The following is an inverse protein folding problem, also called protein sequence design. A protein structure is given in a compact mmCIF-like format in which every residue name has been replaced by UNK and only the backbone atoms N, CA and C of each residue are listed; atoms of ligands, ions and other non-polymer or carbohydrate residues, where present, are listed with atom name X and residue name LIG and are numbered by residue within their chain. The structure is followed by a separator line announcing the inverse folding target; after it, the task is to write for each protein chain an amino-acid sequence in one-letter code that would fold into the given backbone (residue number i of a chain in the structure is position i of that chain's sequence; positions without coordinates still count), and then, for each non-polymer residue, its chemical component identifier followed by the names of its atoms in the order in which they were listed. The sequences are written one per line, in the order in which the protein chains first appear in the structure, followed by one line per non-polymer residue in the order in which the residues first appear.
data_IF_332121822326
#
_entry.id   IF_332121822326
#
_cell.length_a   1.000
_cell.length_b   1.000
_cell.length_c   1.000
_cell.angle_alpha   90.00
_cell.angle_beta   90.00
_cell.angle_gamma   90.00
#
_symmetry.space_group_name_H-M   'P 1'
#
loop_
_entity.id
_entity.type
_entity.pdbx_description
1 polymer ?
#
# COMPACT_ATOMS: atom_id res chain seq x y z
N UNK A 1 -6.41 33.07 15.01
CA UNK A 1 -7.32 32.62 14.31
C UNK A 1 -8.33 31.60 15.21
N UNK A 2 -9.45 31.14 14.74
CA UNK A 2 -10.40 30.40 15.53
C UNK A 2 -10.96 29.08 14.81
N UNK A 3 -11.44 28.05 15.11
CA UNK A 3 -11.96 27.32 14.51
C UNK A 3 -13.21 27.61 14.15
N UNK A 4 -13.83 27.11 12.33
CA UNK A 4 -14.64 27.66 11.73
C UNK A 4 -13.91 28.81 10.87
N UNK A 5 -12.99 29.42 11.20
CA UNK A 5 -12.36 30.83 10.32
C UNK A 5 -11.88 30.66 9.18
N UNK A 6 -12.24 30.97 8.13
CA UNK A 6 -11.70 30.63 6.93
C UNK A 6 -10.33 31.49 6.74
N UNK A 7 -8.99 31.39 5.60
CA UNK A 7 -8.29 32.14 5.30
C UNK A 7 -8.01 31.60 4.27
N UNK A 8 -6.63 32.43 3.23
CA UNK A 8 -6.12 32.11 1.66
C UNK A 8 -5.06 32.44 2.11
N UNK A 9 -3.64 31.47 1.78
CA UNK A 9 -2.70 31.32 2.01
C UNK A 9 -1.83 30.49 0.96
N UNK A 10 -0.43 30.48 0.85
CA UNK A 10 0.25 29.64 -0.38
C UNK A 10 0.71 28.81 0.45
N UNK A 11 0.71 27.75 0.21
CA UNK A 11 1.51 26.20 0.63
C UNK A 11 2.76 26.37 0.45
N UNK A 12 3.72 26.59 1.58
CA UNK A 12 5.18 27.34 1.38
C UNK A 12 6.01 25.64 1.32
N UNK A 13 5.74 25.01 1.83
CA UNK A 13 6.29 23.40 1.80
C UNK A 13 5.58 22.41 2.54
N UNK A 14 5.91 20.80 1.65
CA UNK A 14 4.57 20.25 2.14
C UNK A 14 5.97 18.63 2.82
N UNK A 15 5.32 18.64 4.16
CA UNK A 15 6.29 17.19 4.87
C UNK A 15 5.68 15.85 4.23
N UNK A 16 6.38 14.86 4.76
CA UNK A 16 5.78 13.55 4.50
C UNK A 16 4.62 13.07 5.51
N UNK A 17 3.23 12.53 5.47
CA UNK A 17 3.11 12.43 4.27
C UNK A 17 2.03 13.14 3.28
N UNK A 18 1.87 13.93 3.29
CA UNK A 18 0.96 15.41 2.99
C UNK A 18 0.57 16.64 4.27
N UNK A 19 1.47 17.08 4.55
CA UNK A 19 0.99 18.03 5.79
C UNK A 19 2.16 19.30 5.01
N UNK A 20 0.98 20.46 4.15
CA UNK A 20 1.47 21.36 3.67
C UNK A 20 1.66 22.42 4.68
N UNK A 21 2.45 23.37 4.88
CA UNK A 21 2.18 24.40 5.87
C UNK A 21 1.78 26.15 4.96
N UNK A 22 0.94 26.34 5.69
CA UNK A 22 0.71 27.82 5.06
C UNK A 22 1.03 28.68 6.51
N UNK A 23 1.64 29.75 6.25
CA UNK A 23 1.98 30.91 6.96
C UNK A 23 1.12 32.04 7.14
N UNK A 24 -0.17 32.28 8.10
CA UNK A 24 -0.43 33.19 8.83
C UNK A 24 -0.42 33.71 9.67
N UNK A 25 -0.10 35.71 9.22
CA UNK A 25 0.26 36.51 10.53
C UNK A 25 1.49 35.59 11.29
N UNK A 26 2.46 35.04 11.27
CA UNK A 26 2.96 34.68 11.97
C UNK A 26 2.76 33.11 12.34
N UNK A 27 1.96 32.77 12.47
CA UNK A 27 1.33 31.50 12.77
C UNK A 27 1.12 30.51 11.60
N UNK A 28 1.89 29.61 11.53
CA UNK A 28 1.87 28.35 11.08
C UNK A 28 0.56 27.41 10.93
N UNK A 29 0.20 26.74 9.55
CA UNK A 29 -1.11 26.69 9.89
C UNK A 29 -0.50 25.23 9.08
N UNK A 30 -1.11 23.66 9.48
CA UNK A 30 -1.14 22.41 8.43
C UNK A 30 -2.43 22.39 7.91
N UNK A 31 -1.92 22.52 6.46
CA UNK A 31 -3.23 22.25 5.77
C UNK A 31 -3.02 21.00 4.70
N UNK A 32 -3.50 19.63 4.82
CA UNK A 32 -3.20 18.56 4.28
C UNK A 32 -3.84 18.55 2.60
N UNK A 33 -3.44 18.05 2.04
CA UNK A 33 -4.12 17.62 0.42
C UNK A 33 -3.49 18.98 -0.64
N UNK A 34 -2.47 19.09 -0.30
CA UNK A 34 -2.34 20.15 -1.26
C UNK A 34 -0.58 20.37 -1.99
N UNK A 35 -0.51 21.02 -2.78
CA UNK A 35 1.14 20.50 -3.58
C UNK A 35 1.68 22.40 -3.11
N UNK A 36 2.87 22.19 -2.51
CA UNK A 36 4.02 23.14 -2.76
C UNK A 36 3.82 24.31 -3.59
N UNK A 37 3.52 25.78 -3.08
CA UNK A 37 3.25 26.69 -4.09
C UNK A 37 2.10 27.08 -4.66
N UNK A 38 1.30 26.02 -4.45
CA UNK A 38 -0.46 26.20 -4.03
C UNK A 38 -0.96 27.44 -3.67
N UNK A 39 -1.42 28.42 -3.84
CA UNK A 39 -2.64 29.34 -3.50
C UNK A 39 -4.10 28.92 -2.90
N UNK A 40 -4.20 28.72 -1.54
CA UNK A 40 -4.97 27.84 -0.78
C UNK A 40 -6.63 28.30 -0.18
N UNK A 41 -7.41 28.29 -0.58
CA UNK A 41 -8.64 28.43 0.73
C UNK A 41 -8.60 27.45 1.51
N UNK A 42 -8.27 27.57 2.79
CA UNK A 42 -8.65 26.83 3.70
C UNK A 42 -9.53 26.90 5.13
N UNK A 43 -10.52 26.19 6.01
CA UNK A 43 -11.26 26.09 7.23
C UNK A 43 -10.84 25.76 8.05
N UNK A 44 -9.66 26.44 9.32
CA UNK A 44 -9.98 26.24 10.56
C UNK A 44 -10.33 24.78 11.26
N UNK A 45 -10.11 23.60 11.12
CA UNK A 45 -11.10 22.70 11.83
C UNK A 45 -10.73 22.17 12.79
N UNK A 46 -9.52 22.44 13.31
CA UNK A 46 -8.50 22.21 14.49
C UNK A 46 -7.66 22.86 15.76
N UNK A 47 -7.45 23.18 16.44
CA UNK A 47 -6.28 24.15 17.42
C UNK A 47 -6.25 23.31 18.30
N UNK A 48 -4.95 22.74 18.88
CA UNK A 48 -4.84 21.96 19.72
C UNK A 48 -3.09 22.64 20.06
N UNK A 49 -2.62 23.13 21.17
CA UNK A 49 -1.75 22.52 21.85
C UNK A 49 -0.64 23.93 21.03
N UNK A 50 -0.85 24.93 20.57
CA UNK A 50 0.02 25.84 19.99
C UNK A 50 -0.38 25.51 17.65
N UNK A 51 -0.33 24.48 17.47
CA UNK A 51 -1.09 23.77 16.37
C UNK A 51 -2.26 24.41 15.88
N UNK A 52 -2.28 24.71 14.44
CA UNK A 52 -3.52 25.20 14.21
C UNK A 52 -3.38 24.22 12.63
N UNK A 53 -4.69 23.06 12.80
CA UNK A 53 -5.23 22.56 11.67
C UNK A 53 -6.21 23.25 10.53
N UNK A 54 -6.04 23.28 9.18
CA UNK A 54 -7.32 23.60 7.92
C UNK A 54 -7.44 22.46 7.15
N UNK A 55 -8.54 22.59 6.90
CA UNK A 55 -9.30 21.73 5.76
C UNK A 55 -9.23 22.45 4.73
N UNK A 56 -8.47 21.59 3.57
CA UNK A 56 -8.26 22.68 2.32
C UNK A 56 -9.75 22.97 1.74
N UNK A 57 -10.51 23.55 1.19
CA UNK A 57 -11.67 23.86 0.49
C UNK A 57 -11.24 24.19 -0.93
N UNK A 58 -10.62 24.86 -1.76
CA UNK A 58 -10.53 25.16 -3.02
C UNK A 58 -8.99 25.61 -3.07
N UNK A 59 -8.38 25.21 -4.22
CA UNK A 59 -7.33 25.77 -4.14
C UNK A 59 -7.50 26.91 -5.40
N UNK A 60 -7.11 28.54 -4.62
CA UNK A 60 -7.46 29.64 -5.97
C UNK A 60 -6.28 29.87 -6.83
N UNK A 61 -5.06 28.97 -7.24
CA UNK A 61 -4.10 29.16 -7.70
C UNK A 61 -3.43 28.14 -7.75
N UNK A 62 -3.24 27.24 -8.86
CA UNK A 62 -2.27 26.23 -9.18
C UNK A 62 -0.46 26.53 -8.89
N UNK A 63 -0.20 24.89 -8.38
CA UNK A 63 1.65 25.50 -8.47
C UNK A 63 2.05 25.63 -9.67
N UNK A 64 3.29 26.35 -9.37
CA UNK A 64 4.25 26.06 -10.40
C UNK A 64 4.61 24.72 -10.94
N UNK A 65 4.69 23.63 -10.17
CA UNK A 65 5.07 22.56 -10.20
C UNK A 65 3.36 21.79 -10.89
N UNK A 66 2.48 22.33 -11.24
CA UNK A 66 1.18 21.44 -11.93
C UNK A 66 1.45 21.97 -13.51
N UNK A 67 2.45 21.23 -13.85
CA UNK A 67 2.66 21.62 -15.50
C UNK A 67 1.96 20.97 -16.64
N UNK A 68 1.08 19.69 -16.24
CA UNK A 68 0.35 18.72 -16.63
C UNK A 68 -1.19 18.91 -16.63
N UNK A 69 -2.36 18.71 -17.41
CA UNK A 69 -3.46 17.86 -17.32
C UNK A 69 -3.77 16.47 -16.47
N UNK A 70 -4.40 16.21 -15.70
CA UNK A 70 -4.65 15.43 -14.91
C UNK A 70 -5.85 14.38 -16.04
N UNK A 71 -4.95 13.19 -16.20
CA UNK A 71 -5.75 11.39 -16.94
C UNK A 71 -6.67 11.58 -16.44
N UNK A 72 -7.11 11.32 -15.22
CA UNK A 72 -8.99 10.35 -14.60
C UNK A 72 -9.59 12.09 -14.36
N UNK A 73 -10.74 11.52 -14.84
CA UNK A 73 -11.63 12.35 -14.89
C UNK A 73 -12.38 12.71 -13.87
N UNK A 74 -12.19 12.12 -12.88
CA UNK A 74 -12.66 11.57 -11.46
C UNK A 74 -11.60 12.76 -10.37
N UNK A 75 -10.75 13.25 -10.92
CA UNK A 75 -9.63 13.49 -10.54
C UNK A 75 -10.10 15.33 -10.26
N UNK A 76 -9.88 15.96 -9.50
CA UNK A 76 -8.79 15.68 -7.94
C UNK A 76 -9.86 15.20 -6.65
N UNK A 77 -11.53 14.97 -7.25
CA UNK A 77 -12.19 14.76 -6.20
C UNK A 77 -12.28 13.25 -5.55
N UNK A 78 -11.43 12.34 -5.91
CA UNK A 78 -11.50 11.17 -6.00
C UNK A 78 -10.41 10.98 -4.76
N UNK A 79 -10.13 10.43 -3.53
CA UNK A 79 -9.18 10.51 -2.59
C UNK A 79 -8.40 9.07 -3.24
N UNK A 80 -7.83 8.70 -4.21
CA UNK A 80 -7.16 8.06 -4.41
C UNK A 80 -5.54 8.18 -5.37
N UNK A 81 -5.89 9.71 -5.61
CA UNK A 81 -4.34 10.52 -6.50
C UNK A 81 -4.38 11.40 -5.84
N UNK A 82 -3.15 12.48 -5.93
CA UNK A 82 -3.20 13.21 -5.20
C UNK A 82 -2.28 14.28 -6.23
N UNK A 83 -1.05 13.58 -7.09
CA UNK A 83 -0.52 14.47 -8.09
C UNK A 83 -0.56 14.48 -9.50
N UNK A 84 -1.49 14.13 -9.92
CA UNK A 84 -1.99 13.87 -11.40
C UNK A 84 -1.46 15.16 -12.06
N UNK A 85 -1.72 16.26 -11.30
CA UNK A 85 -1.04 17.61 -12.12
C UNK A 85 0.79 17.74 -12.32
N UNK A 86 1.23 17.36 -11.50
CA UNK A 86 2.42 17.26 -11.46
C UNK A 86 2.97 16.05 -12.50
N UNK A 87 4.31 16.56 -13.12
CA UNK A 87 5.29 15.68 -13.88
C UNK A 87 5.76 14.93 -12.76
N UNK A 88 5.99 13.61 -13.28
CA UNK A 88 6.42 12.15 -12.18
C UNK A 88 7.81 12.46 -12.16
N UNK A 89 8.49 13.14 -12.61
CA UNK A 89 9.74 13.65 -12.15
C UNK A 89 9.93 14.29 -11.04
N UNK A 90 8.77 15.56 -10.95
CA UNK A 90 8.46 16.36 -9.69
C UNK A 90 7.81 15.52 -8.80
N UNK A 91 7.26 15.03 -8.66
CA UNK A 91 6.87 13.75 -7.63
C UNK A 91 7.91 13.05 -7.01
N UNK A 92 8.74 12.38 -7.81
CA UNK A 92 9.96 12.00 -7.34
C UNK A 92 10.59 13.01 -6.62
N UNK A 93 11.04 13.84 -7.33
CA UNK A 93 11.74 15.16 -5.98
C UNK A 93 11.44 15.61 -4.69
N UNK A 94 10.17 15.53 -4.98
CA UNK A 94 8.86 15.98 -3.58
C UNK A 94 9.25 15.13 -2.47
N UNK A 95 8.87 13.84 -3.01
CA UNK A 95 8.95 12.49 -2.31
C UNK A 95 10.14 11.95 -1.76
N UNK A 96 11.39 12.32 -2.02
CA UNK A 96 12.94 12.42 -2.32
C UNK A 96 13.06 13.27 -1.31
N UNK A 97 12.81 14.51 -1.32
CA UNK A 97 13.13 15.59 -0.13
C UNK A 97 12.07 15.36 1.26
N UNK A 98 11.00 14.87 1.50
CA UNK A 98 10.43 14.97 2.47
C UNK A 98 11.05 13.58 3.02
N UNK A 99 11.31 12.19 2.47
CA UNK A 99 11.99 11.18 3.29
C UNK A 99 13.43 11.51 3.68
N UNK A 100 14.11 11.97 2.46
CA UNK A 100 15.64 12.40 3.40
C UNK A 100 15.37 12.69 4.44
N UNK A 101 14.74 14.65 4.79
CA UNK A 101 14.80 15.45 5.49
C UNK A 101 14.02 14.72 6.49
N UNK A 102 13.43 13.98 7.03
CA UNK A 102 12.63 13.07 7.96
C UNK A 102 13.47 12.53 8.16
N UNK A 103 14.62 11.41 7.61
CA UNK A 103 15.24 10.27 8.19
C UNK A 103 16.62 10.90 8.44
N UNK A 104 16.90 12.09 8.21
CA UNK A 104 18.03 13.24 8.45
C UNK A 104 17.88 14.05 9.87
N UNK A 105 16.40 14.24 10.14
CA UNK A 105 15.95 14.62 11.49
C UNK A 105 16.28 13.41 12.14
N UNK A 106 15.61 12.37 11.93
CA UNK A 106 15.91 11.06 12.87
C UNK A 106 17.36 10.70 13.59
N UNK A 107 18.16 10.62 12.24
CA UNK A 107 19.66 10.12 12.86
C UNK A 107 20.92 11.20 13.32
N UNK A 108 19.77 12.57 12.90
CA UNK A 108 20.62 13.60 13.79
C UNK A 108 21.47 14.28 12.61
N UNK A 109 21.50 15.72 12.49
CA UNK A 109 22.26 16.55 12.05
C UNK A 109 23.52 16.25 11.33
N UNK A 110 24.25 16.18 10.43
CA UNK A 110 25.51 15.93 10.35
C UNK A 110 26.20 14.54 10.41
N UNK A 111 25.46 13.38 10.91
CA UNK A 111 25.34 12.06 10.18
C UNK A 111 24.78 11.67 8.80
N UNK A 112 25.41 11.18 7.97
CA UNK A 112 25.50 10.49 6.98
C UNK A 112 24.87 9.78 7.05
N UNK A 113 23.34 9.77 5.96
CA UNK A 113 22.48 9.00 5.68
C UNK A 113 22.89 7.67 4.62
N UNK A 114 23.96 8.38 3.92
CA UNK A 114 24.93 7.45 2.23
C UNK A 114 23.46 7.36 1.66
N UNK A 115 23.03 8.55 1.27
CA UNK A 115 21.66 8.20 0.59
C UNK A 115 21.57 8.38 -1.05
N UNK A 116 21.06 7.05 -1.67
CA UNK A 116 21.46 6.61 -2.56
C UNK A 116 20.37 7.38 -3.73
N UNK A 117 18.89 7.98 -3.30
CA UNK A 117 18.11 8.32 -4.34
C UNK A 117 17.08 8.22 -4.01
N UNK A 118 16.05 8.25 -4.69
CA UNK A 118 14.16 7.49 -5.28
C UNK A 118 14.37 6.91 -6.24
N UNK A 119 14.34 5.70 -6.22
CA UNK A 119 13.59 4.91 -7.94
C UNK A 119 12.15 4.70 -8.05
N UNK A 120 12.20 5.25 -9.16
CA UNK A 120 10.85 5.24 -9.47
C UNK A 120 10.09 3.89 -10.15
N UNK A 121 8.86 4.20 -10.37
CA UNK A 121 8.15 2.76 -10.61
C UNK A 121 8.70 2.90 -12.24
N UNK A 122 8.79 1.68 -13.11
CA UNK A 122 8.81 1.40 -14.21
C UNK A 122 7.65 1.67 -15.17
N UNK A 123 6.30 1.83 -14.90
CA UNK A 123 5.11 2.23 -14.78
C UNK A 123 4.45 3.41 -14.06
N UNK A 124 3.99 4.57 -14.50
CA UNK A 124 3.31 5.42 -13.96
C UNK A 124 1.59 5.51 -13.40
N UNK A 125 1.05 4.61 -14.62
CA UNK A 125 -0.23 3.94 -14.58
C UNK A 125 -0.24 2.67 -15.19
N UNK A 126 -1.44 2.29 -14.46
CA UNK A 126 -1.71 0.71 -14.68
C UNK A 126 -1.15 -0.10 -13.62
N UNK A 127 -0.37 0.16 -12.97
CA UNK A 127 0.91 -0.69 -12.49
C UNK A 127 -0.04 -1.68 -11.18
N UNK A 128 -1.06 -0.86 -10.62
CA UNK A 128 -1.81 -1.50 -9.56
C UNK A 128 -2.32 -2.94 -10.05
N UNK A 129 -2.15 -4.01 -9.52
CA UNK A 129 -2.55 -5.49 -9.32
C UNK A 129 -3.82 -5.61 -8.44
N UNK A 130 -4.15 -5.09 -7.44
CA UNK A 130 -5.28 -4.82 -6.47
C UNK A 130 -5.68 -3.80 -6.51
N UNK A 131 -7.17 -3.68 -6.98
CA UNK A 131 -7.81 -2.54 -6.35
C UNK A 131 -9.20 -3.78 -5.63
N UNK A 132 -9.43 -2.29 -4.12
CA UNK A 132 -10.76 -2.39 -4.06
C UNK A 132 -11.76 -1.63 -4.15
N UNK A 133 -12.94 -2.16 -4.75
CA UNK A 133 -14.01 -0.92 -4.87
C UNK A 133 -15.13 -1.20 -4.20
N UNK A 134 -15.76 0.07 -3.34
CA UNK A 134 -16.47 0.58 -2.78
C UNK A 134 -18.03 0.20 -3.77
N UNK A 135 -18.96 -0.47 -3.21
CA UNK A 135 -20.84 0.36 -3.73
C UNK A 135 -20.61 0.72 -2.37
N UNK A 136 -21.73 2.43 -3.23
CA UNK A 136 -21.97 3.29 -2.22
C UNK A 136 -22.97 4.11 -3.39
N UNK A 137 -23.31 5.34 -2.95
CA UNK A 137 -23.39 6.57 -3.95
C UNK A 137 -22.84 7.40 -3.94
N UNK A 138 -23.24 8.45 -5.08
CA UNK A 138 -21.45 9.89 -5.04
C UNK A 138 -22.24 10.97 -3.76
N UNK A 139 -23.67 10.68 -3.49
CA UNK A 139 -24.45 11.48 -2.66
C UNK A 139 -25.60 10.79 -1.97
N UNK A 140 -25.88 11.46 -0.90
CA UNK A 140 -26.86 10.54 -0.18
C UNK A 140 -28.01 10.10 -0.91
N UNK A 141 -28.25 8.64 -1.36
CA UNK A 141 -29.88 8.61 -2.00
C UNK A 141 -29.79 9.05 -3.65
N UNK A 142 -28.16 9.08 -3.58
CA UNK A 142 -28.13 9.30 -5.18
C UNK A 142 -27.84 7.72 -5.99
N UNK A 143 -27.84 7.52 -7.44
CA UNK A 143 -27.43 6.35 -8.05
C UNK A 143 -26.55 5.76 -7.97
N UNK A 144 -26.79 3.98 -7.95
CA UNK A 144 -25.77 3.50 -7.39
C UNK A 144 -24.32 3.58 -8.24
N UNK A 145 -23.23 3.73 -7.43
CA UNK A 145 -21.56 4.18 -7.73
C UNK A 145 -21.08 2.90 -7.27
N UNK A 146 -19.99 2.71 -8.24
CA UNK A 146 -19.22 1.54 -7.64
C UNK A 146 -17.50 2.25 -8.12
N UNK A 147 -16.61 2.45 -6.93
CA UNK A 147 -15.42 2.68 -7.71
C UNK A 147 -14.46 3.16 -5.73
N UNK A 148 -14.32 4.41 -6.15
CA UNK A 148 -13.51 5.19 -4.53
C UNK A 148 -13.87 6.33 -4.03
N UNK A 149 -13.62 6.08 -2.55
CA UNK A 149 -14.28 7.32 -1.21
C UNK A 149 -13.82 8.75 -2.07
N UNK A 150 -14.67 9.52 -2.14
CA UNK A 150 -14.63 11.24 -2.40
C UNK A 150 -13.72 11.80 -1.75
N UNK A 151 -12.50 12.42 -1.66
CA UNK A 151 -11.73 12.96 -0.49
C UNK A 151 -12.15 13.69 0.28
N UNK A 152 -12.13 13.18 1.54
CA UNK A 152 -12.26 13.77 3.02
C UNK A 152 -14.06 13.55 2.91
N UNK A 153 -14.44 12.44 2.27
CA UNK A 153 -15.62 11.75 2.66
C UNK A 153 -15.26 10.15 3.07
N UNK A 154 -16.26 9.99 3.93
CA UNK A 154 -16.06 8.07 4.19
C UNK A 154 -17.39 7.21 3.68
N UNK A 155 -17.93 8.12 3.24
CA UNK A 155 -19.29 7.44 2.52
C UNK A 155 -19.81 7.80 0.88
N UNK A 156 -19.37 9.13 0.68
CA UNK A 156 -19.19 9.46 -0.71
C UNK A 156 -18.57 8.39 -1.74
N UNK A 157 -18.87 7.59 -2.77
CA UNK A 157 -18.39 6.90 -3.59
C UNK A 157 -18.41 7.46 -4.96
N UNK A 158 -17.10 8.04 -5.34
CA UNK A 158 -17.15 8.35 -6.82
C UNK A 158 -16.90 6.66 -8.17
N UNK A 159 -17.76 6.79 -8.97
CA UNK A 159 -17.79 5.61 -9.70
C UNK A 159 -16.55 5.58 -10.65
N UNK A 160 -15.61 4.64 -10.24
CA UNK A 160 -14.22 4.45 -11.08
C UNK A 160 -13.80 3.76 -12.64
N UNK A 161 -14.72 4.11 -13.07
CA UNK A 161 -14.81 3.43 -14.55
C UNK A 161 -13.34 3.83 -15.25
N UNK A 162 -13.10 4.50 -15.13
CA UNK A 162 -11.84 5.21 -16.05
C UNK A 162 -10.71 5.70 -15.18
N UNK A 163 -10.42 4.78 -13.56
CA UNK A 163 -9.31 5.05 -13.15
C UNK A 163 -8.17 4.13 -13.75
N UNK A 164 -7.30 5.18 -13.45
CA UNK A 164 -5.64 5.65 -14.49
C UNK A 164 -4.67 4.12 -13.94
N UNK A 165 -4.98 4.15 -12.58
CA UNK A 165 -3.96 3.30 -11.50
C UNK A 165 -4.61 2.01 -11.85
N UNK A 166 -5.00 1.22 -12.48
CA UNK A 166 -4.99 0.51 -12.48
C UNK A 166 -5.30 -0.23 -14.65
N UNK A 167 -5.15 -1.63 -15.06
CA UNK A 167 -5.13 -1.86 -16.02
C UNK A 167 -6.47 -1.50 -16.20
N UNK A 168 -6.93 -1.85 -17.71
CA UNK A 168 -8.29 -1.03 -18.33
C UNK A 168 -9.25 -1.94 -18.40
N UNK A 169 -8.62 -3.33 -18.16
CA UNK A 169 -9.36 -4.60 -17.83
C UNK A 169 -10.42 -4.56 -16.21
N UNK A 170 -9.72 -3.92 -15.14
CA UNK A 170 -9.96 -4.11 -14.60
C UNK A 170 -11.13 -2.80 -14.34
N UNK A 171 -11.30 -1.74 -15.13
CA UNK A 171 -12.39 -1.02 -14.89
C UNK A 171 -13.29 -1.42 -16.29
N UNK A 172 -13.25 -2.26 -17.33
CA UNK A 172 -14.19 -2.93 -17.80
C UNK A 172 -15.09 -4.13 -16.95
N UNK A 173 -14.57 -4.69 -16.32
CA UNK A 173 -15.13 -5.31 -15.07
C UNK A 173 -15.73 -4.97 -13.95
N UNK A 174 -14.99 -3.77 -13.66
CA UNK A 174 -16.25 -2.84 -12.88
C UNK A 174 -17.26 -2.59 -13.29
N UNK A 175 -17.06 -1.83 -14.79
CA UNK A 175 -18.69 -0.81 -15.22
C UNK A 175 -19.39 -2.29 -15.43
N UNK A 176 -18.84 -3.57 -16.04
CA UNK A 176 -20.06 -4.66 -16.75
C UNK A 176 -20.42 -4.75 -15.27
N UNK A 177 -19.99 -5.11 -14.10
CA UNK A 177 -20.70 -5.76 -12.62
C UNK A 177 -21.75 -4.32 -12.00
N UNK A 178 -21.20 -3.31 -12.23
CA UNK A 178 -22.21 -1.50 -12.07
C UNK A 178 -22.96 -2.04 -12.67
N UNK A 179 -23.02 -2.39 -14.21
CA UNK A 179 -24.84 -1.85 -14.83
C UNK A 179 -25.53 -3.45 -14.33
N UNK A 180 -24.40 -4.96 -13.96
CA UNK A 180 -25.72 -5.52 -13.67
C UNK A 180 -26.40 -5.62 -12.53
N UNK A 181 -25.86 -4.64 -11.57
CA UNK A 181 -26.55 -4.51 -10.35
C UNK A 181 -27.33 -3.35 -10.20
N UNK A 182 -27.04 -2.47 -11.08
CA UNK A 182 -27.79 -1.40 -11.42
C UNK A 182 -29.27 -1.94 -11.92
N UNK A 183 -29.24 -2.82 -13.16
CA UNK A 183 -30.04 -3.84 -13.45
C UNK A 183 -30.99 -4.07 -12.66
N UNK A 184 -30.72 -4.72 -11.82
CA UNK A 184 -31.29 -5.14 -10.72
C UNK A 184 -32.17 -4.60 -9.80
N UNK A 185 -31.55 -3.45 -9.86
CA UNK A 185 -32.21 -2.27 -8.24
C UNK A 185 -31.16 -2.75 -7.39
N UNK A 186 -30.30 -3.32 -7.34
CA UNK A 186 -29.62 -3.86 -5.98
C UNK A 186 -29.13 -2.96 -4.73
N UNK A 187 -29.13 -2.91 -3.71
CA UNK A 187 -28.91 -1.75 -2.96
C UNK A 187 -27.54 -2.35 -1.89
N UNK A 188 -26.99 -0.63 -2.12
CA UNK A 188 -25.62 -1.04 -1.21
C UNK A 188 -25.58 -0.94 -0.12
N UNK A 189 -24.93 -1.62 1.07
CA UNK A 189 -24.60 -1.78 2.23
C UNK A 189 -24.56 0.07 2.54
N UNK A 190 -25.52 0.08 3.60
CA UNK A 190 -25.50 1.38 4.27
C UNK A 190 -25.03 1.29 5.54
N UNK A 191 -23.32 1.71 6.06
CA UNK A 191 -22.59 0.93 6.42
C UNK A 191 -23.50 1.96 7.93
N UNK A 192 -24.02 2.85 8.11
CA UNK A 192 -24.65 3.48 9.57
C UNK A 192 -26.15 2.67 9.96
N UNK A 193 -27.18 2.29 8.68
CA UNK A 193 -28.66 1.76 8.98
C UNK A 193 -27.83 -0.03 9.28
N UNK A 194 -26.89 -0.39 8.84
CA UNK A 194 -26.36 -1.63 8.84
C UNK A 194 -27.30 -2.72 7.64
N UNK A 195 -28.06 -1.69 6.86
CA UNK A 195 -28.46 -2.71 5.84
C UNK A 195 -28.46 -2.23 4.49
N UNK A 196 -28.70 -3.23 3.68
CA UNK A 196 -28.35 -3.36 2.17
C UNK A 196 -27.63 -4.49 1.81
N UNK A 197 -26.77 -5.16 0.65
CA UNK A 197 -26.97 -6.20 0.20
C UNK A 197 -24.65 -5.68 -0.35
N UNK A 198 -24.94 -4.81 -1.25
CA UNK A 198 -23.61 -4.89 -2.12
C UNK A 198 -22.58 -4.07 -1.42
N UNK A 199 -21.22 -4.38 -1.34
CA UNK A 199 -20.28 -4.39 -0.14
C UNK A 199 -18.88 -2.88 -1.38
N UNK A 200 -18.12 -4.18 -1.36
CA UNK A 200 -17.20 -4.37 -2.43
C UNK A 200 -17.04 -4.99 -3.53
N UNK A 201 -15.93 -4.48 -4.76
CA UNK A 201 -15.29 -5.37 -5.42
C UNK A 201 -14.21 -5.67 -5.51
N UNK A 202 -13.51 -6.55 -5.02
CA UNK A 202 -12.46 -6.63 -5.12
C UNK A 202 -11.49 -7.55 -6.44
N UNK A 203 -10.93 -6.45 -6.81
CA UNK A 203 -10.44 -6.93 -8.35
C UNK A 203 -8.74 -7.77 -7.87
N UNK A 204 -8.29 -8.69 -8.67
CA UNK A 204 -6.82 -8.93 -8.51
C UNK A 204 -6.30 -9.45 -10.52
N UNK A 205 -5.08 -8.84 -10.49
CA UNK A 205 -5.12 -9.04 -11.91
C UNK A 205 -3.15 -9.50 -11.87
N UNK A 206 -2.56 -10.46 -12.24
CA UNK A 206 -1.21 -10.91 -12.36
C UNK A 206 -0.61 -9.65 -13.48
N UNK A 207 0.57 -8.91 -13.26
CA UNK A 207 0.98 -8.04 -13.99
C UNK A 207 1.55 -8.73 -15.44
N UNK A 208 2.24 -10.09 -14.90
CA UNK A 208 3.08 -11.35 -16.43
C UNK A 208 2.16 -11.95 -16.53
N UNK A 209 1.15 -12.98 -15.69
CA UNK A 209 0.72 -14.05 -16.79
C UNK A 209 -1.08 -13.59 -17.26
N UNK A 210 -1.32 -11.93 -16.40
CA UNK A 210 -2.79 -11.25 -17.36
C UNK A 210 -4.41 -12.06 -16.30
N UNK A 211 -3.63 -12.99 -15.64
CA UNK A 211 -4.61 -13.81 -15.31
C UNK A 211 -5.70 -12.95 -14.24
N UNK A 212 -6.80 -12.97 -14.07
CA UNK A 212 -7.82 -12.10 -13.03
C UNK A 212 -8.90 -13.35 -11.86
N UNK A 213 -8.72 -12.40 -11.36
CA UNK A 213 -9.47 -12.94 -10.32
C UNK A 213 -10.72 -11.81 -9.57
N UNK A 214 -12.03 -11.86 -9.39
CA UNK A 214 -13.14 -11.56 -9.17
C UNK A 214 -13.91 -11.74 -8.22
N UNK A 215 -13.70 -10.81 -7.45
CA UNK A 215 -14.61 -10.77 -6.26
C UNK A 215 -15.93 -10.17 -5.79
N UNK A 216 -16.90 -10.62 -5.93
CA UNK A 216 -18.26 -9.71 -5.47
C UNK A 216 -18.65 -9.86 -3.72
N UNK A 217 -18.27 -8.85 -3.25
CA UNK A 217 -18.66 -8.76 -1.94
C UNK A 217 -19.62 -8.18 -0.99
N UNK A 218 -20.78 -8.97 -0.37
CA UNK A 218 -21.65 -8.83 -0.05
C UNK A 218 -21.91 -8.95 1.10
N UNK A 219 -23.28 -8.47 1.55
CA UNK A 219 -24.08 -9.31 3.36
C UNK A 219 -24.50 -10.45 2.45
N UNK A 220 -25.58 -10.92 3.79
CA UNK A 220 -26.41 -12.16 3.55
C UNK A 220 -27.97 -11.28 3.83
N UNK A 221 -27.97 -10.49 3.59
CA UNK A 221 -29.27 -9.64 3.66
C UNK A 221 -30.14 -10.03 2.19
N UNK A 222 -29.41 -9.93 0.89
CA UNK A 222 -30.37 -10.49 -0.38
C UNK A 222 -30.09 -12.08 -0.83
N UNK A 223 -30.40 -12.09 -1.81
CA UNK A 223 -29.89 -13.29 -2.74
C UNK A 223 -30.24 -13.12 -4.09
N UNK A 224 -28.97 -13.21 -5.10
CA UNK A 224 -29.35 -12.88 -6.38
C UNK A 224 -28.43 -14.11 -7.16
N UNK A 225 -29.02 -14.10 -8.44
CA UNK A 225 -28.71 -15.23 -9.28
C UNK A 225 -27.45 -14.60 -9.71
N UNK A 226 -26.06 -15.16 -9.67
CA UNK A 226 -24.59 -14.62 -10.29
C UNK A 226 -24.81 -15.31 -11.32
N UNK A 227 -25.22 -16.82 -12.29
CA UNK A 227 -24.68 -17.33 -13.16
C UNK A 227 -25.42 -16.10 -14.59
N UNK A 228 -26.31 -15.18 -14.96
CA UNK A 228 -26.21 -14.20 -15.54
C UNK A 228 -24.66 -13.31 -15.55
N UNK A 229 -24.27 -12.55 -14.58
CA UNK A 229 -22.93 -12.27 -14.12
C UNK A 229 -21.57 -12.47 -14.32
N UNK A 230 -21.99 -14.37 -14.37
CA UNK A 230 -20.70 -14.91 -14.75
C UNK A 230 -20.25 -14.89 -15.81
N UNK A 231 -21.24 -15.15 -16.98
CA UNK A 231 -21.54 -15.12 -18.32
C UNK A 231 -21.30 -14.19 -19.06
N UNK A 232 -21.87 -13.06 -18.33
CA UNK A 232 -21.36 -11.48 -18.66
C UNK A 232 -20.22 -11.05 -19.02
N UNK A 233 -19.60 -12.04 -17.67
CA UNK A 233 -18.32 -11.26 -16.96
C UNK A 233 -17.03 -12.03 -18.27
N UNK A 234 -17.09 -13.19 -18.63
CA UNK A 234 -16.76 -13.93 -19.73
C UNK A 234 -16.58 -13.78 -20.69
N UNK A 235 -17.47 -13.03 -21.16
CA UNK A 235 -17.74 -12.84 -22.51
C UNK A 235 -17.24 -11.03 -22.83
N UNK A 236 -16.28 -10.39 -22.07
CA UNK A 236 -16.21 -9.14 -22.01
C UNK A 236 -14.62 -9.17 -22.54
N UNK A 237 -14.54 -8.22 -23.53
CA UNK A 237 -12.88 -8.17 -24.56
C UNK A 237 -11.74 -8.28 -23.93
N UNK A 238 -11.71 -8.97 -23.00
CA UNK A 238 -10.21 -8.51 -22.14
C UNK A 238 -9.00 -9.08 -22.37
N UNK A 239 -8.16 -7.92 -22.67
CA UNK A 239 -6.47 -8.19 -22.83
C UNK A 239 -6.15 -9.47 -22.00
N UNK A 240 -6.28 -9.57 -20.67
CA UNK A 240 -6.08 -10.36 -19.74
C UNK A 240 -6.87 -11.88 -19.37
N UNK A 241 -6.97 -12.21 -18.87
CA UNK A 241 -7.81 -14.01 -18.80
C UNK A 241 -8.46 -14.06 -17.23
N UNK A 242 -9.88 -14.01 -16.94
CA UNK A 242 -10.80 -13.98 -16.16
C UNK A 242 -10.14 -15.89 -15.47
N UNK A 243 -9.81 -16.16 -14.53
CA UNK A 243 -9.26 -17.30 -14.09
C UNK A 243 -10.08 -17.95 -12.89
N UNK A 244 -11.07 -16.94 -12.18
CA UNK A 244 -11.84 -16.81 -10.89
C UNK A 244 -12.46 -15.87 -10.77
N UNK A 245 -13.92 -16.10 -10.53
CA UNK A 245 -14.76 -15.49 -9.72
C UNK A 245 -15.88 -16.36 -8.35
N UNK A 246 -15.54 -15.20 -7.46
CA UNK A 246 -15.75 -15.57 -5.95
C UNK A 246 -16.99 -14.65 -6.29
N UNK A 247 -18.47 -15.40 -5.32
CA UNK A 247 -18.62 -14.51 -4.13
C UNK A 247 -18.39 -14.35 -2.79
N UNK A 248 -18.60 -12.93 -2.19
CA UNK A 248 -17.87 -13.45 -0.68
C UNK A 248 -19.11 -13.04 0.40
N UNK A 249 -19.60 -13.45 1.44
CA UNK A 249 -20.07 -12.51 2.15
C UNK A 249 -19.37 -12.15 3.02
N UNK A 250 -19.28 -11.09 3.97
CA UNK A 250 -19.33 -10.40 4.82
C UNK A 250 -20.56 -9.85 5.81
N UNK A 251 -20.45 -9.99 6.74
CA UNK A 251 -21.47 -9.39 7.58
C UNK A 251 -20.97 -8.79 8.64
N UNK A 252 -19.54 -8.55 8.74
CA UNK A 252 -18.94 -7.78 9.70
C UNK A 252 -19.50 -6.38 9.86
N UNK A 253 -19.47 -5.80 11.00
CA UNK A 253 -19.77 -3.95 11.20
C UNK A 253 -19.06 -3.25 10.51
N UNK A 254 -17.37 -3.79 10.51
CA UNK A 254 -16.62 -3.18 9.97
C UNK A 254 -16.50 -3.18 8.55
N UNK A 255 -15.47 -2.16 7.71
CA UNK A 255 -15.56 -1.86 6.73
C UNK A 255 -14.35 -2.61 5.84
N UNK A 256 -14.06 -3.84 6.88
CA UNK A 256 -12.83 -4.38 6.44
C UNK A 256 -13.16 -5.29 5.59
N UNK A 257 -12.40 -5.85 4.34
CA UNK A 257 -12.65 -6.93 3.44
C UNK A 257 -12.24 -8.30 3.97
N UNK A 258 -13.02 -8.86 4.94
CA UNK A 258 -13.05 -10.80 5.33
C UNK A 258 -14.09 -11.14 4.42
N UNK A 259 -13.79 -12.47 5.08
CA UNK A 259 -14.94 -13.82 4.36
C UNK A 259 -15.59 -14.06 5.41
N UNK A 260 -17.19 -14.36 5.91
CA UNK A 260 -17.17 -15.18 6.38
C UNK A 260 -17.77 -16.56 5.61
N UNK A 261 -18.21 -16.48 4.52
CA UNK A 261 -18.14 -17.36 3.78
C UNK A 261 -18.01 -17.08 2.04
N UNK A 262 -16.79 -17.69 1.28
CA UNK A 262 -16.63 -17.38 -0.03
C UNK A 262 -16.98 -19.12 -0.74
N UNK A 263 -17.74 -18.62 -1.63
CA UNK A 263 -18.02 -19.48 -3.23
C UNK A 263 -17.70 -19.21 -4.06
N UNK A 264 -17.25 -20.37 -4.35
CA UNK A 264 -16.31 -20.13 -6.07
C UNK A 264 -17.50 -20.29 -7.16
N UNK A 265 -18.07 -19.23 -8.00
CA UNK A 265 -18.71 -19.23 -9.15
C UNK A 265 -18.29 -19.63 -10.02
N UNK A 266 -16.74 -19.29 -10.70
CA UNK A 266 -15.82 -19.94 -12.05
C UNK A 266 -14.75 -20.09 -11.33
N UNK A 267 -14.10 -21.33 -11.90
CA UNK A 267 -12.70 -21.21 -12.14
C UNK A 267 -11.99 -22.02 -10.45
N UNK A 268 -11.09 -20.86 -10.39
CA UNK A 268 -10.36 -21.10 -9.62
C UNK A 268 -10.49 -19.87 -8.58
N UNK A 269 -9.75 -20.22 -7.45
CA UNK A 269 -9.50 -18.72 -6.51
C UNK A 269 -8.35 -18.28 -6.45
N UNK A 270 -6.95 -18.50 -7.37
CA UNK A 270 -6.19 -18.11 -7.48
C UNK A 270 -5.33 -17.99 -8.69
N UNK A 271 -4.12 -16.92 -8.64
CA UNK A 271 -3.56 -16.73 -9.96
C UNK A 271 -2.30 -16.68 -9.61
N UNK A 272 -1.47 -16.62 -11.03
CA UNK A 272 -0.18 -16.60 -10.66
C UNK A 272 0.24 -15.00 -10.96
N UNK A 273 1.59 -15.09 -10.40
CA UNK A 273 2.57 -13.67 -10.87
C UNK A 273 3.85 -13.81 -10.81
N UNK A 274 4.91 -13.39 -11.33
CA UNK A 274 6.35 -14.05 -11.59
C UNK A 274 6.96 -12.69 -11.14
N UNK A 275 7.55 -12.76 -10.13
CA UNK A 275 8.67 -11.75 -9.53
C UNK A 275 10.26 -12.05 -9.76
N UNK A 276 11.05 -11.14 -10.28
CA UNK A 276 12.39 -12.06 -10.70
C UNK A 276 12.52 -13.17 -10.76
N UNK A 277 11.87 -13.60 -11.77
CA UNK A 277 12.33 -14.45 -12.32
C UNK A 277 11.50 -16.18 -11.00
N UNK A 278 10.54 -15.81 -9.95
CA UNK A 278 9.96 -16.67 -9.04
C UNK A 278 8.83 -16.71 -9.47
N UNK A 279 8.19 -17.95 -9.16
CA UNK A 279 6.40 -17.64 -9.90
C UNK A 279 5.74 -17.89 -8.45
N UNK A 280 4.79 -17.40 -8.07
CA UNK A 280 4.21 -16.75 -6.74
C UNK A 280 2.38 -17.03 -7.25
N UNK A 281 1.61 -18.40 -6.20
CA UNK A 281 0.72 -18.64 -6.20
C UNK A 281 -0.16 -17.75 -4.84
N UNK A 282 -1.11 -17.10 -6.22
CA UNK A 282 -1.72 -15.16 -4.93
C UNK A 282 -3.47 -15.86 -4.75
N UNK A 283 -3.78 -15.76 -3.56
CA UNK A 283 -5.35 -16.36 -3.92
C UNK A 283 -5.71 -15.21 -2.98
N UNK A 284 -7.18 -15.11 -3.29
CA UNK A 284 -7.74 -13.81 -2.62
C UNK A 284 -7.71 -12.90 -1.96
N UNK A 285 -6.85 -12.85 -0.37
CA UNK A 285 -6.30 -12.82 0.56
C UNK A 285 -5.17 -12.41 0.86
N UNK A 286 -4.31 -13.04 0.17
CA UNK A 286 -2.55 -12.99 0.00
C UNK A 286 -2.17 -12.16 0.34
N UNK A 287 -1.51 -11.09 1.05
CA UNK A 287 -0.63 -10.17 0.72
C UNK A 287 -0.10 -10.21 -0.39
N UNK A 288 0.22 -9.49 -1.25
CA UNK A 288 1.15 -9.19 -2.62
C UNK A 288 1.71 -7.49 -2.78
N UNK A 289 2.71 -7.18 -3.07
CA UNK A 289 2.94 -5.78 -3.32
C UNK A 289 1.95 -5.11 -4.01
N UNK A 290 1.29 -4.14 -4.26
CA UNK A 290 -0.01 -3.61 -5.19
C UNK A 290 1.01 -2.94 -6.35
N UNK A 291 1.97 -2.91 -6.97
CA UNK A 291 2.85 -2.66 -8.01
C UNK A 291 4.05 -3.72 -8.10
N UNK A 292 3.23 -4.93 -9.08
CA UNK A 292 4.40 -6.04 -8.96
C UNK A 292 6.07 -5.61 -9.57
N UNK A 293 6.07 -4.81 -10.75
CA UNK A 293 6.87 -3.88 -11.79
C UNK A 293 7.98 -3.38 -10.49
N UNK A 294 7.07 -2.30 -9.81
CA UNK A 294 7.91 -1.48 -8.70
C UNK A 294 8.69 -2.29 -7.58
N UNK A 295 7.74 -3.85 -7.23
CA UNK A 295 8.56 -4.51 -6.33
C UNK A 295 9.47 -5.13 -6.62
N UNK A 296 9.61 -5.48 -8.23
CA UNK A 296 11.22 -6.20 -8.60
C UNK A 296 12.00 -5.20 -8.45
N UNK A 297 12.09 -3.85 -8.66
CA UNK A 297 12.97 -2.66 -7.98
C UNK A 297 13.69 -3.01 -6.61
N UNK A 298 12.43 -2.86 -5.24
CA UNK A 298 12.22 -2.67 -4.27
C UNK A 298 13.49 -3.82 -3.98
N UNK A 299 13.09 -4.78 -4.12
CA UNK A 299 13.47 -6.45 -4.02
C UNK A 299 14.69 -6.61 -4.36
N UNK A 300 15.43 -5.82 -6.07
CA UNK A 300 16.11 -6.05 -6.16
C UNK A 300 17.39 -4.92 -5.50
N UNK A 301 17.34 -3.82 -4.83
CA UNK A 301 17.74 -3.66 -4.05
C UNK A 301 18.02 -3.91 -2.55
N UNK A 302 16.88 -4.54 -1.87
CA UNK A 302 17.47 -5.33 -0.99
C UNK A 302 18.22 -6.42 -1.09
N UNK A 303 18.49 -7.36 -2.29
CA UNK A 303 19.05 -8.39 -2.55
C UNK A 303 20.45 -7.69 -3.20
N UNK A 304 20.85 -6.35 -3.44
CA UNK A 304 22.10 -5.59 -3.46
C UNK A 304 22.55 -5.09 -2.28
N UNK A 305 21.60 -4.50 -1.22
CA UNK A 305 21.76 -4.08 0.21
C UNK A 305 22.56 -5.41 1.17
N UNK A 306 22.24 -6.58 0.92
CA UNK A 306 22.52 -7.53 1.35
C UNK A 306 23.40 -8.23 1.07
N UNK A 307 24.17 -8.20 -0.43
CA UNK A 307 25.12 -8.44 -0.89
C UNK A 307 25.43 -10.21 -1.10
N UNK A 308 26.20 -10.87 -1.09
CA UNK A 308 26.63 -12.17 -0.80
C UNK A 308 26.84 -12.42 0.32
N UNK A 309 25.33 -13.71 0.60
CA UNK A 309 25.25 -14.95 1.98
C UNK A 309 24.94 -16.06 1.47
N UNK A 310 25.57 -16.45 1.22
CA UNK A 310 25.63 -17.95 0.68
C UNK A 310 26.13 -19.27 2.03
N UNK A 311 26.68 -18.55 2.49
CA UNK A 311 27.61 -19.13 4.00
C UNK A 311 26.48 -18.08 5.13
N UNK A 312 25.64 -17.67 5.08
CA UNK A 312 24.85 -17.06 6.05
C UNK A 312 23.80 -16.92 6.20
N UNK A 313 22.81 -17.41 7.60
CA UNK A 313 21.77 -17.52 7.48
C UNK A 313 20.84 -16.03 7.79
N UNK A 314 20.12 -16.14 7.45
CA UNK A 314 19.10 -14.32 7.28
C UNK A 314 17.67 -14.79 7.90
N UNK A 315 17.20 -14.02 8.92
CA UNK A 315 16.09 -13.89 9.28
C UNK A 315 14.93 -13.10 8.54
N UNK A 316 14.00 -13.46 8.18
CA UNK A 316 13.43 -12.16 7.41
C UNK A 316 11.88 -12.14 8.81
N UNK A 317 11.68 -11.36 9.30
CA UNK A 317 10.92 -11.01 10.06
C UNK A 317 9.78 -10.01 9.65
N UNK A 318 8.15 -10.05 9.82
CA UNK A 318 7.30 -10.19 9.59
C UNK A 318 7.35 -10.16 7.74
N UNK A 319 7.41 -11.71 7.10
CA UNK A 319 7.84 -12.29 6.18
C UNK A 319 6.20 -12.49 5.53
N UNK A 320 5.27 -12.11 6.06
CA UNK A 320 4.07 -12.34 4.96
C UNK A 320 4.39 -13.86 4.42
N UNK A 321 3.64 -13.75 2.79
CA UNK A 321 3.85 -14.45 2.03
C UNK A 321 5.51 -15.35 1.91
N UNK A 322 6.06 -15.00 2.56
CA UNK A 322 7.36 -15.42 1.97
C UNK A 322 7.95 -14.78 0.73
N UNK A 323 7.72 -13.71 0.32
CA UNK A 323 8.57 -13.16 -1.06
C UNK A 323 9.71 -12.60 -0.97
N UNK A 324 10.03 -12.13 -0.22
CA UNK A 324 11.58 -11.54 0.44
C UNK A 324 12.38 -12.81 0.74
N UNK A 325 11.80 -13.51 2.16
CA UNK A 325 12.90 -14.60 2.19
C UNK A 325 13.23 -15.94 0.57
N UNK A 326 11.91 -15.78 -0.15
CA UNK A 326 12.16 -16.80 -1.25
C UNK A 326 13.66 -15.96 -2.46
N UNK A 327 12.95 -14.94 -2.04
CA UNK A 327 13.86 -13.89 -3.11
C UNK A 327 15.38 -13.87 -2.93
N UNK A 328 15.52 -14.29 -1.57
CA UNK A 328 16.72 -14.31 -0.84
C UNK A 328 17.47 -15.67 -0.96
N UNK A 329 16.79 -16.93 -1.12
CA UNK A 329 17.14 -18.10 -1.19
C UNK A 329 18.04 -17.91 -1.97
N UNK A 330 18.40 -17.84 -3.38
CA UNK A 330 19.68 -17.65 -4.32
C UNK A 330 20.94 -17.36 -3.86
N UNK A 331 21.13 -16.50 -2.35
CA UNK A 331 22.15 -15.75 -2.14
C UNK A 331 22.45 -16.12 -0.90
N UNK A 332 21.41 -17.01 -0.13
CA UNK A 332 21.75 -17.30 1.77
C UNK A 332 22.06 -19.05 1.78
N UNK A 333 22.63 -19.11 2.75
CA UNK A 333 22.56 -20.43 3.06
C UNK A 333 20.90 -21.25 3.36
N UNK A 334 20.23 -20.22 4.48
CA UNK A 334 19.28 -20.62 5.00
C UNK A 334 18.30 -19.30 5.11
N UNK A 335 17.53 -19.14 4.75
CA UNK A 335 16.45 -17.98 4.84
C UNK A 335 15.40 -18.61 6.03
N UNK A 336 14.86 -17.89 7.20
CA UNK A 336 14.09 -18.25 8.33
C UNK A 336 12.95 -17.08 8.16
N UNK A 337 11.57 -17.17 7.85
CA UNK A 337 10.59 -16.45 7.73
C UNK A 337 9.50 -16.52 8.87
N UNK A 338 9.25 -15.20 9.58
CA UNK A 338 8.64 -15.48 10.98
C UNK A 338 7.60 -14.58 10.69
N UNK A 339 6.05 -15.27 10.78
CA UNK A 339 5.10 -14.61 10.33
C UNK A 339 4.19 -14.60 11.36
N UNK A 340 3.10 -14.04 11.95
CA UNK A 340 2.07 -13.90 12.54
C UNK A 340 0.57 -14.72 12.33
N UNK A 341 0.56 -14.62 10.38
CA UNK A 341 -0.70 -15.76 9.60
C UNK A 341 -0.45 -16.38 9.79
N UNK A 342 -1.06 -17.17 9.90
CA UNK A 342 -0.74 -18.88 9.67
C UNK A 342 -1.33 -19.19 7.89
N UNK A 343 -1.70 -18.52 7.54
CA UNK A 343 -2.58 -18.71 6.22
C UNK A 343 -1.35 -18.13 5.36
N UNK A 344 -0.44 -17.53 5.29
CA UNK A 344 0.29 -16.29 4.70
C UNK A 344 1.49 -17.30 5.19
N UNK A 345 1.89 -18.28 6.13
CA UNK A 345 3.53 -18.61 6.20
C UNK A 345 2.73 -20.28 5.46
N UNK A 346 1.85 -20.91 5.35
CA UNK A 346 1.42 -21.97 4.75
C UNK A 346 1.27 -21.79 3.24
N UNK A 347 1.27 -20.30 2.68
CA UNK A 347 1.26 -19.86 1.06
C UNK A 347 2.97 -19.65 1.16
N UNK A 348 3.29 -19.21 1.79
CA UNK A 348 5.13 -18.99 1.38
C UNK A 348 5.47 -20.28 1.66
N UNK A 349 5.28 -21.57 2.17
CA UNK A 349 5.29 -22.86 2.21
C UNK A 349 5.37 -23.32 0.65
N UNK A 350 3.56 -23.37 0.25
CA UNK A 350 3.56 -23.80 -0.94
C UNK A 350 4.16 -23.18 -2.24
N UNK A 351 4.69 -21.69 -1.88
CA UNK A 351 5.15 -20.50 -3.56
C UNK A 351 6.88 -21.43 -2.94
N UNK A 352 7.46 -21.78 -2.44
CA UNK A 352 8.84 -22.26 -1.92
C UNK A 352 8.97 -23.73 -2.57
N UNK A 353 7.96 -24.47 -2.30
CA UNK A 353 7.87 -25.19 -2.88
C UNK A 353 7.73 -25.63 -4.79
N UNK A 354 7.11 -24.32 -4.76
CA UNK A 354 6.67 -23.93 -6.16
C UNK A 354 8.26 -23.80 -6.98
N UNK A 355 8.47 -23.19 -6.76
CA UNK A 355 10.15 -22.53 -7.23
C UNK A 355 10.90 -23.72 -7.04
N UNK A 356 11.09 -24.93 -5.90
CA UNK A 356 11.71 -25.57 -6.13
C UNK A 356 13.01 -25.28 -4.71
N UNK A 357 12.60 -24.50 -3.82
CA UNK A 357 13.73 -23.94 -2.99
C UNK A 357 13.75 -25.17 -1.73
N UNK A 358 14.58 -24.94 -1.36
CA UNK A 358 14.79 -25.92 0.04
C UNK A 358 15.77 -25.71 1.23
N UNK A 359 15.82 -24.41 1.03
CA UNK A 359 16.29 -23.66 1.73
C UNK A 359 15.79 -22.16 2.61
N UNK A 360 14.48 -22.20 2.36
CA UNK A 360 13.42 -21.63 3.00
C UNK A 360 13.11 -22.01 3.84
N UNK A 361 12.90 -21.93 5.50
CA UNK A 361 11.78 -21.63 6.33
C UNK A 361 11.19 -20.67 7.19
N UNK A 362 9.79 -21.83 7.28
CA UNK A 362 8.38 -20.42 7.66
C UNK A 362 8.32 -20.91 8.85
N UNK A 363 8.05 -19.81 9.73
CA UNK A 363 7.30 -20.24 11.51
C UNK A 363 6.21 -18.97 11.50
N UNK A 364 5.10 -19.98 11.49
CA UNK A 364 4.37 -19.06 11.86
C UNK A 364 3.60 -18.90 13.80
N UNK A 365 4.03 -17.56 13.53
CA UNK A 365 3.76 -16.63 15.43
C UNK A 365 4.10 -15.20 15.36
N UNK A 366 4.05 -14.98 16.51
CA UNK A 366 3.97 -13.17 16.93
C UNK A 366 5.96 -13.28 17.06
N UNK A 367 6.40 -12.28 16.13
CA UNK A 367 7.65 -11.97 16.46
C UNK A 367 8.24 -12.03 17.70
N UNK A 368 7.57 -11.16 18.72
CA UNK A 368 7.94 -10.82 19.68
C UNK A 368 8.33 -12.40 21.12
N UNK A 369 7.02 -13.51 20.40
CA UNK A 369 7.33 -14.59 20.98
C UNK A 369 8.15 -15.57 20.45
N UNK A 370 8.43 -15.70 19.25
CA UNK A 370 9.17 -16.45 18.51
C UNK A 370 10.54 -16.33 18.36
N UNK A 371 10.89 -14.82 18.69
CA UNK A 371 12.86 -14.41 18.61
C UNK A 371 12.82 -14.97 20.19
N UNK A 372 12.14 -15.57 21.06
CA UNK A 372 12.47 -16.22 22.65
C UNK A 372 12.40 -17.42 22.24
N UNK A 373 12.15 -18.26 21.05
CA UNK A 373 11.85 -19.62 21.17
C UNK A 373 13.54 -20.30 20.31
N UNK A 374 13.55 -19.27 19.63
CA UNK A 374 14.86 -19.80 18.41
C UNK A 374 16.19 -19.85 19.16
N UNK A 375 16.51 -21.16 18.89
CA UNK A 375 17.80 -21.06 18.97
C UNK A 375 19.10 -20.47 18.17
N UNK A 376 18.66 -20.72 16.67
CA UNK A 376 19.61 -20.04 15.43
C UNK A 376 20.08 -18.77 15.78
N UNK A 377 21.15 -18.29 15.55
CA UNK A 377 21.50 -17.33 15.52
C UNK A 377 21.65 -16.23 13.82
N UNK A 378 20.76 -15.14 13.56
CA UNK A 378 20.88 -15.09 12.35
C UNK A 378 22.48 -14.37 12.05
N UNK A 379 23.22 -14.33 11.24
CA UNK A 379 23.94 -13.81 10.22
C UNK A 379 23.46 -12.25 10.10
N UNK A 380 21.83 -12.24 9.58
CA UNK A 380 21.75 -11.10 9.19
C UNK A 380 19.98 -10.88 9.29
N UNK A 381 19.50 -9.76 9.79
CA UNK A 381 18.38 -9.95 9.81
C UNK A 381 17.44 -8.92 8.63
N UNK A 382 16.28 -9.15 8.18
CA UNK A 382 15.22 -8.23 7.43
C UNK A 382 14.25 -7.92 8.56
N UNK A 383 13.99 -6.63 7.89
CA UNK A 383 12.27 -6.05 8.54
C UNK A 383 11.68 -5.83 7.55
N UNK A 384 10.34 -5.74 7.40
CA UNK A 384 9.70 -5.35 6.81
C UNK A 384 8.10 -5.65 7.81
N UNK A 385 8.08 -4.76 8.55
CA UNK A 385 7.06 -4.57 9.56
C UNK A 385 5.29 -3.72 9.12
N UNK A 386 4.59 -3.97 9.68
CA UNK A 386 3.52 -3.24 9.21
C UNK A 386 4.01 -2.09 9.20
N UNK A 387 2.88 -0.99 8.98
CA UNK A 387 2.66 0.37 8.76
C UNK A 387 2.48 1.34 10.42
N UNK A 388 2.65 0.59 11.48
CA UNK A 388 3.12 1.14 12.61
C UNK A 388 4.16 0.67 13.28
N UNK A 389 5.48 0.34 11.98
CA UNK A 389 6.58 0.21 12.43
C UNK A 389 7.07 -0.96 13.46
N UNK A 390 7.85 -1.24 14.00
CA UNK A 390 8.24 -1.85 14.80
C UNK A 390 7.71 -2.10 16.54
N UNK A 391 7.36 -2.99 16.82
CA UNK A 391 6.57 -3.04 18.22
C UNK A 391 7.46 -2.67 19.37
N UNK A 392 7.27 -1.69 19.86
CA UNK A 392 8.48 -1.39 21.10
C UNK A 392 9.15 -2.33 21.68
N UNK A 393 8.49 -3.48 22.39
CA UNK A 393 8.83 -4.27 22.90
C UNK A 393 9.58 -5.69 22.10
N UNK A 394 9.39 -5.95 20.72
CA UNK A 394 10.27 -6.44 19.58
C UNK A 394 11.30 -5.78 19.29
N UNK A 395 11.43 -4.64 19.34
CA UNK A 395 12.51 -4.03 18.76
C UNK A 395 14.02 -4.22 19.65
N UNK A 396 13.80 -3.68 21.43
CA UNK A 396 15.06 -4.46 22.22
C UNK A 396 15.56 -6.57 21.96
N UNK A 397 14.45 -6.82 21.78
CA UNK A 397 14.82 -8.74 21.32
C UNK A 397 15.22 -8.71 20.11
N UNK A 398 15.10 -8.11 19.01
CA UNK A 398 15.58 -7.71 17.93
C UNK A 398 17.35 -7.11 17.71
N UNK A 399 17.71 -6.15 18.17
CA UNK A 399 18.78 -5.40 18.72
C UNK A 399 19.64 -6.81 19.59
N UNK A 400 18.88 -7.43 20.69
CA UNK A 400 19.90 -8.37 21.42
C UNK A 400 20.48 -9.51 20.37
N UNK A 401 19.79 -10.04 19.22
CA UNK A 401 20.58 -10.85 18.60
C UNK A 401 22.29 -10.24 18.53
N UNK A 402 22.31 -9.21 18.06
CA UNK A 402 23.43 -8.48 18.02
C UNK A 402 24.09 -8.48 16.61
N UNK A 403 23.49 -8.66 15.67
CA UNK A 403 23.45 -8.96 14.51
C UNK A 403 24.64 -7.94 13.68
N UNK A 404 25.55 -8.28 12.47
CA UNK A 404 26.70 -7.56 11.77
C UNK A 404 25.60 -6.13 10.94
N UNK A 405 24.51 -7.17 10.50
CA UNK A 405 23.55 -6.18 9.50
C UNK A 405 22.13 -6.33 9.58
N UNK A 406 21.55 -5.55 9.41
CA UNK A 406 20.14 -5.52 9.51
C UNK A 406 19.46 -4.45 8.09
N UNK A 407 18.92 -4.72 7.29
CA UNK A 407 17.89 -4.41 6.25
C UNK A 407 16.82 -4.17 6.91
N UNK A 408 15.91 -2.58 6.76
CA UNK A 408 15.00 -2.41 7.76
C UNK A 408 13.78 -1.35 5.77
N UNK A 409 13.25 -2.52 5.79
CA UNK A 409 12.02 -1.88 4.69
C UNK A 409 10.63 -1.34 5.14
N UNK A 410 10.34 -0.43 4.87
CA UNK A 410 9.20 0.67 5.32
C UNK A 410 8.62 1.09 4.44
N UNK A 411 7.26 0.88 4.35
CA UNK A 411 6.02 1.36 4.07
C UNK A 411 5.75 2.87 4.20
N UNK A 412 6.68 3.10 5.70
CA UNK A 412 6.01 4.48 6.76
C UNK A 412 7.08 5.25 6.87
N UNK A 413 7.53 5.74 5.75
CA UNK A 413 9.00 6.40 6.36
C UNK A 413 8.84 7.42 7.78
N UNK A 414 7.88 7.70 8.31
CA UNK A 414 7.77 8.12 10.26
C UNK A 414 7.64 7.01 11.27
N UNK A 415 7.49 5.84 10.66
CA UNK A 415 7.94 4.33 11.79
C UNK A 415 9.13 4.25 11.30
N UNK A 416 9.64 4.12 10.42
CA UNK A 416 11.45 4.02 10.21
C UNK A 416 11.88 4.82 11.05
N UNK A 417 11.97 6.98 11.23
CA UNK A 417 12.21 7.70 11.39
C UNK A 417 12.12 7.27 13.07
N UNK A 418 11.36 7.08 13.46
CA UNK A 418 10.95 6.47 15.14
C UNK A 418 11.71 5.87 15.51
N UNK A 419 11.81 4.73 14.82
CA UNK A 419 12.67 3.02 14.97
C UNK A 419 14.04 3.49 15.11
N UNK A 420 14.41 3.83 14.05
CA UNK A 420 16.18 4.71 13.66
C UNK A 420 16.82 4.63 14.70
N UNK A 421 16.35 5.60 15.91
CA UNK A 421 17.48 5.95 17.14
C UNK A 421 17.76 4.78 17.93
N UNK A 422 16.44 3.93 18.04
CA UNK A 422 16.72 2.55 18.92
C UNK A 422 18.25 2.03 18.24
N UNK A 423 18.07 1.75 16.73
CA UNK A 423 19.54 1.27 16.50
C UNK A 423 20.74 1.75 16.33
N UNK A 424 20.36 3.45 16.40
CA UNK A 424 21.89 3.63 16.60
C UNK A 424 21.92 3.77 17.90
N UNK A 425 21.56 4.22 18.61
CA UNK A 425 22.03 3.85 20.45
C UNK A 425 21.92 2.42 20.46
N UNK A 426 21.58 0.98 19.70
CA UNK A 426 22.52 0.11 20.09
C UNK A 426 24.13 0.03 19.20
N UNK A 427 24.37 0.49 18.41
CA UNK A 427 25.56 1.19 17.78
C UNK A 427 25.56 1.07 16.64
N UNK A 428 24.49 0.73 15.89
CA UNK A 428 24.27 0.67 14.76
C UNK A 428 24.45 1.95 13.64
N UNK A 429 25.19 1.86 12.63
CA UNK A 429 25.40 3.00 11.57
C UNK A 429 24.73 2.63 10.43
N UNK A 430 23.65 3.57 9.51
CA UNK A 430 23.49 4.07 9.00
C UNK A 430 24.51 3.75 6.93
N UNK A 431 24.56 2.88 6.58
CA UNK A 431 25.74 2.18 5.31
C UNK A 431 24.93 2.69 4.10
N UNK A 432 23.55 2.45 4.10
CA UNK A 432 22.85 2.71 2.73
C UNK A 432 21.50 3.10 2.81
N UNK A 433 20.55 3.86 2.35
CA UNK A 433 20.20 4.27 2.13
C UNK A 433 19.10 4.79 0.88
N UNK A 434 17.93 4.39 0.63
CA UNK A 434 16.96 4.93 -0.81
C UNK A 434 15.65 4.64 -0.13
N UNK A 435 14.40 5.45 -1.38
CA UNK A 435 13.29 5.22 -1.41
C UNK A 435 12.94 4.47 -2.60
N UNK A 436 11.79 3.94 -3.00
CA UNK A 436 11.12 3.07 -4.02
C UNK A 436 9.98 3.99 -4.21
N UNK A 437 9.18 4.30 -5.37
CA UNK A 437 7.92 5.22 -5.35
C UNK A 437 7.14 3.62 -6.15
N UNK A 438 6.72 2.91 -4.47
CA UNK A 438 5.93 1.79 -4.84
C UNK A 438 4.14 2.49 -5.65
N UNK A 439 4.15 3.41 -5.38
CA UNK A 439 2.67 4.31 -5.78
C UNK A 439 2.83 5.66 -6.15
N UNK A 440 2.60 5.74 -7.26
CA UNK A 440 2.63 6.58 -8.35
C UNK A 440 1.28 7.02 -8.20
N UNK A 441 1.21 8.54 -8.06
CA UNK A 441 0.16 9.71 -8.00
C UNK A 441 -0.39 9.69 -6.84
N UNK A 442 0.40 8.99 -5.45
CA UNK A 442 0.08 8.91 -3.94
C UNK A 442 1.07 9.79 -3.46
N UNK A 443 0.86 10.07 -2.12
CA UNK A 443 1.71 10.33 -1.05
C UNK A 443 2.38 9.45 -0.51
N UNK A 444 2.39 8.00 -0.75
CA UNK A 444 3.15 7.25 -0.21
C UNK A 444 4.23 6.44 -0.88
N UNK A 445 5.68 5.58 0.01
CA UNK A 445 6.76 5.49 -1.38
C UNK A 445 7.49 4.73 0.33
N UNK A 446 7.84 3.75 -0.10
CA UNK A 446 8.85 2.55 0.36
C UNK A 446 10.03 3.28 0.73
N UNK A 447 10.74 2.81 1.61
CA UNK A 447 12.29 3.74 1.90
C UNK A 447 13.12 2.11 2.03
N UNK A 448 14.01 1.63 2.16
CA UNK A 448 15.37 0.57 2.45
C UNK A 448 16.02 1.59 3.49
N UNK A 449 17.06 0.83 4.38
CA UNK A 449 17.63 0.99 4.77
C UNK A 449 18.63 0.12 5.43
N UNK A 450 20.08 0.07 4.53
CA UNK A 450 21.05 -1.04 5.20
C UNK A 450 21.80 -0.44 6.83
N UNK A 451 21.44 -1.46 7.74
CA UNK A 451 22.38 -0.29 9.01
C UNK A 451 23.66 -1.60 8.94
N UNK A 452 24.26 -1.10 9.68
CA UNK A 452 25.95 -2.18 10.24
C UNK A 452 25.91 -1.81 11.63
N UNK A 453 26.49 -3.37 12.53
CA UNK A 453 26.93 -2.85 13.50
C UNK A 453 28.74 -3.28 13.43
N UNK A 454 29.64 -2.12 14.03
CA UNK A 454 31.19 -2.17 14.67
C UNK A 454 31.13 -3.14 15.50
#
# INVERSE_FOLDING_TARGET
MKKGEIYEGIIEKVDFPNKGYVNIDGEKVIVKNGIPGQKVRFMINKKRSGRSEGRLLVVLENSPLEVREPVCKIFPACGGCMYQTMSYEEQLKMKETQVKGLLQEAVGIGTDLHWEGIHGSPIEFGYRNKMEFSFGDEYKDGPLSLGLHKKGSTYDVLTASDCKLVHPDMTAILSSVLDFFTELGAVHYKKMQHTGYLRHLLLRRGVTSGEILVHVITTNQAEYDYAPLVSRLLALPLEGKIVGIMHIINDSLSDVVQSDETRLLYGQDYFYETLLGLRFKISTFSFFQPNSLAAEVLYSIVRDYIGDTKDKEVFDLYSGTGTIAQLLASVAKEVIGVEIVEEAVEAAKVNAALNGLTNCRFIAGDVLKVLDDLTEKPDMIILDPPRDGIHPKALPKILAYGVENIVYISCKPTSLARDLPAFLAAGYEVQRSCSVDQFCETVHVETVVLMSRK
#
